data_IF_195598193758
#
_entry.id   IF_195598193758
#
_cell.length_a   1.000
_cell.length_b   1.000
_cell.length_c   1.000
_cell.angle_alpha   90.00
_cell.angle_beta   90.00
_cell.angle_gamma   90.00
#
_symmetry.space_group_name_H-M   'P 1'
#
loop_
_entity.id
_entity.type
_entity.pdbx_description
1 polymer ?
#
# COMPACT_ATOMS: atom_id res chain seq x y z
N UNK A 1 -1.01 -13.24 11.70
CA UNK A 1 -2.07 -14.21 10.98
C UNK A 1 -3.32 -13.66 11.44
N UNK A 2 -3.62 -12.94 12.79
CA UNK A 2 -4.95 -12.29 12.83
C UNK A 2 -5.46 -11.20 11.54
N UNK A 3 -4.53 -10.86 10.84
CA UNK A 3 -5.09 -9.90 9.78
C UNK A 3 -5.69 -10.52 8.56
N UNK A 4 -4.97 -12.02 8.33
CA UNK A 4 -4.94 -13.20 7.27
C UNK A 4 -6.22 -13.32 7.52
N UNK A 5 -6.79 -14.03 8.68
CA UNK A 5 -7.94 -14.13 8.81
C UNK A 5 -9.43 -13.30 8.61
N UNK A 6 -8.92 -12.09 9.30
CA UNK A 6 -9.62 -10.97 8.86
C UNK A 6 -10.23 -10.56 7.31
N UNK A 7 -8.64 -10.80 6.76
CA UNK A 7 -8.81 -10.47 5.20
C UNK A 7 -9.77 -11.38 4.37
N UNK A 8 -10.11 -12.56 5.35
CA UNK A 8 -10.56 -13.89 4.33
C UNK A 8 -12.39 -13.52 4.54
N UNK A 9 -12.82 -12.63 5.86
CA UNK A 9 -13.94 -11.90 5.35
C UNK A 9 -14.17 -11.08 4.89
N UNK A 10 -13.20 -10.24 4.42
CA UNK A 10 -13.48 -8.66 3.94
C UNK A 10 -12.42 -8.71 2.69
N UNK A 11 -12.16 -9.71 1.74
CA UNK A 11 -11.76 -9.76 0.66
C UNK A 11 -11.95 -11.35 -0.31
N UNK A 12 -11.26 -10.72 -1.12
CA UNK A 12 -11.22 -12.82 -1.76
C UNK A 12 -9.66 -13.07 -1.95
N UNK A 13 -9.66 -14.27 -0.79
CA UNK A 13 -7.98 -14.67 -1.16
C UNK A 13 -7.68 -15.50 -2.85
N UNK A 14 -6.45 -14.71 -3.06
CA UNK A 14 -6.17 -15.55 -4.81
C UNK A 14 -4.54 -16.33 -4.06
N UNK A 15 -4.18 -15.77 -3.12
CA UNK A 15 -2.75 -17.15 -2.96
C UNK A 15 -2.55 -16.44 -1.35
N UNK A 16 -1.65 -17.38 -1.15
CA UNK A 16 -1.19 -17.72 0.32
C UNK A 16 -2.52 -18.26 1.38
N UNK A 17 -2.59 -16.76 2.60
CA UNK A 17 -3.26 -16.98 3.07
C UNK A 17 -2.95 -17.94 4.79
N UNK A 18 -1.68 -18.47 5.06
CA UNK A 18 -1.05 -19.38 6.09
C UNK A 18 -0.19 -19.81 5.99
N UNK A 19 0.55 -20.42 6.49
CA UNK A 19 2.01 -21.03 7.20
C UNK A 19 2.50 -21.40 5.72
N UNK A 20 3.46 -21.10 5.04
CA UNK A 20 4.35 -21.36 4.14
C UNK A 20 4.34 -23.45 3.77
N UNK A 21 4.55 -24.23 3.12
CA UNK A 21 4.59 -25.33 3.37
C UNK A 21 5.99 -25.98 3.56
N UNK A 22 6.61 -26.76 4.50
CA UNK A 22 7.76 -27.15 5.13
C UNK A 22 8.26 -26.54 5.71
N UNK A 23 7.78 -25.38 6.35
CA UNK A 23 8.21 -25.14 7.32
C UNK A 23 6.68 -24.74 8.41
N UNK A 24 6.92 -25.75 9.17
CA UNK A 24 5.54 -26.03 10.01
C UNK A 24 6.29 -25.25 11.24
N UNK A 25 7.60 -25.35 11.84
CA UNK A 25 7.68 -24.28 13.23
C UNK A 25 8.11 -22.90 12.53
N UNK A 26 8.35 -22.39 13.63
CA UNK A 26 8.78 -20.48 13.29
C UNK A 26 7.37 -19.79 12.96
N UNK A 27 7.93 -18.03 13.01
CA UNK A 27 6.59 -17.20 12.74
C UNK A 27 6.74 -17.10 11.08
N UNK A 28 6.57 -17.71 10.36
CA UNK A 28 6.20 -17.46 9.05
C UNK A 28 4.93 -17.47 8.41
N UNK A 29 4.74 -16.18 7.39
CA UNK A 29 3.77 -16.10 6.94
C UNK A 29 3.80 -16.37 5.64
N UNK A 30 3.01 -16.86 4.71
CA UNK A 30 3.04 -17.02 3.35
C UNK A 30 2.52 -15.92 2.86
N UNK A 31 3.26 -15.37 1.30
CA UNK A 31 2.86 -14.21 0.57
C UNK A 31 1.35 -14.37 0.38
N UNK A 32 0.79 -13.16 1.18
CA UNK A 32 -0.81 -13.35 0.93
C UNK A 32 -1.20 -12.08 0.09
N UNK A 33 -2.55 -12.46 -0.87
CA UNK A 33 -3.08 -11.54 -1.82
C UNK A 33 -4.27 -11.85 -1.70
N UNK A 34 -5.17 -10.56 -0.93
CA UNK A 34 -6.67 -10.54 -1.37
C UNK A 34 -7.07 -9.76 -2.60
N UNK A 35 -8.25 -9.85 -3.18
CA UNK A 35 -8.78 -8.97 -4.24
C UNK A 35 -9.70 -8.61 -3.73
N UNK A 36 -10.56 -7.91 -4.70
CA UNK A 36 -11.95 -7.23 -4.16
C UNK A 36 -11.93 -6.68 -2.97
N UNK A 37 -11.55 -5.97 -2.50
CA UNK A 37 -11.44 -5.21 -1.38
C UNK A 37 -12.09 -4.03 -0.76
N UNK A 38 -12.74 -4.30 -0.30
CA UNK A 38 -13.77 -2.84 -0.22
C UNK A 38 -12.97 -1.79 0.76
N UNK A 39 -12.78 -0.66 0.49
CA UNK A 39 -12.21 0.66 0.44
C UNK A 39 -12.77 0.79 1.89
N UNK A 40 -13.63 0.50 2.87
CA UNK A 40 -13.90 0.50 4.34
C UNK A 40 -13.49 -0.70 5.02
N UNK A 41 -12.54 -1.89 4.11
CA UNK A 41 -12.72 -2.64 5.20
C UNK A 41 -11.19 -2.64 5.87
N UNK A 42 -11.12 -3.54 7.08
CA UNK A 42 -9.76 -3.06 7.84
C UNK A 42 -8.50 -3.56 7.04
N UNK A 43 -8.76 -4.51 6.53
CA UNK A 43 -7.20 -4.90 5.39
C UNK A 43 -7.03 -3.57 4.47
N UNK A 44 -7.79 -3.12 3.48
CA UNK A 44 -7.45 -1.59 3.58
C UNK A 44 -6.90 -0.43 4.08
N UNK A 45 -7.70 -0.09 5.19
CA UNK A 45 -7.67 1.07 6.29
C UNK A 45 -6.77 0.79 6.98
N UNK A 46 -6.17 -0.04 7.48
CA UNK A 46 -4.73 -0.50 8.60
C UNK A 46 -3.53 -0.94 8.08
N UNK A 47 -2.74 -0.62 8.73
CA UNK A 47 -1.54 -0.85 8.28
C UNK A 47 -1.26 -2.69 8.74
N UNK A 48 -1.09 -3.71 7.94
CA UNK A 48 -1.13 -5.01 8.49
C UNK A 48 0.49 -5.29 8.94
N UNK A 49 1.64 -4.86 7.84
CA UNK A 49 2.90 -4.97 8.74
C UNK A 49 3.40 -6.52 8.89
N UNK A 50 2.87 -6.83 7.20
CA UNK A 50 3.57 -8.37 7.00
C UNK A 50 3.66 -8.58 5.52
N UNK A 51 3.69 -9.89 4.67
CA UNK A 51 3.80 -10.16 3.44
C UNK A 51 2.42 -10.15 2.93
N UNK A 52 1.28 -9.22 2.44
CA UNK A 52 -0.13 -9.37 2.67
C UNK A 52 -0.36 -8.10 2.13
N UNK A 53 -0.82 -7.95 0.52
CA UNK A 53 -1.29 -7.29 -0.47
C UNK A 53 -3.12 -7.48 -0.49
N UNK A 54 -3.52 -6.30 0.17
CA UNK A 54 -5.15 -5.96 -0.49
C UNK A 54 -5.07 -4.91 -2.07
N UNK A 55 -5.75 -5.44 -2.89
CA UNK A 55 -6.08 -4.94 -3.89
C UNK A 55 -7.46 -4.30 -4.38
N UNK A 56 -7.78 -3.51 -4.66
CA UNK A 56 -8.78 -2.55 -5.01
C UNK A 56 -8.99 -2.02 -5.88
N UNK A 57 -10.13 -2.91 -7.41
CA UNK A 57 -9.93 -2.14 -8.15
C UNK A 57 -10.92 -0.58 -8.57
N UNK A 58 -10.17 -0.14 -9.69
CA UNK A 58 -11.14 1.41 -9.94
C UNK A 58 -11.24 1.83 -11.26
N UNK A 59 -12.11 2.33 -11.44
CA UNK A 59 -12.69 2.49 -12.96
C UNK A 59 -12.50 4.09 -13.96
N UNK A 60 -12.04 4.91 -12.96
CA UNK A 60 -11.33 6.49 -13.45
C UNK A 60 -10.29 6.91 -12.14
N UNK A 61 -9.43 7.75 -12.78
CA UNK A 61 -8.37 8.59 -12.35
C UNK A 61 -8.75 8.97 -11.10
N UNK A 62 -10.30 9.51 -10.90
CA UNK A 62 -10.33 10.15 -10.04
C UNK A 62 -10.76 9.24 -8.65
N UNK A 63 -11.43 8.02 -8.97
CA UNK A 63 -11.75 7.31 -8.36
C UNK A 63 -10.44 6.56 -8.08
N UNK A 64 -9.27 6.15 -8.52
CA UNK A 64 -8.57 6.01 -8.03
C UNK A 64 -7.80 6.50 -6.86
N UNK A 65 -7.73 8.09 -7.21
CA UNK A 65 -7.03 9.20 -6.77
C UNK A 65 -7.91 9.36 -5.18
N UNK A 66 -9.13 8.93 -4.95
CA UNK A 66 -10.06 8.71 -4.04
C UNK A 66 -9.72 7.83 -3.11
N UNK A 67 -9.57 6.68 -3.66
CA UNK A 67 -9.33 5.30 -2.82
C UNK A 67 -7.48 5.61 -2.43
N UNK A 68 -6.51 5.72 -3.30
CA UNK A 68 -5.65 6.36 -2.36
C UNK A 68 -5.69 7.24 -1.29
N UNK A 69 -6.31 8.29 -1.06
CA UNK A 69 -6.12 8.91 -0.16
C UNK A 69 -7.33 8.87 0.95
N UNK A 70 -8.01 7.75 0.70
CA UNK A 70 -8.88 7.22 1.44
C UNK A 70 -8.20 6.54 2.79
N UNK A 71 -7.55 6.92 3.57
CA UNK A 71 -6.57 6.36 4.30
C UNK A 71 -6.15 7.14 5.58
N UNK A 72 -5.72 6.92 6.53
CA UNK A 72 -5.10 7.98 7.58
C UNK A 72 -3.76 8.01 7.50
N UNK A 73 -3.04 7.23 6.51
CA UNK A 73 -1.48 6.98 6.28
C UNK A 73 -1.39 7.72 4.94
N UNK A 74 0.09 8.08 4.92
CA UNK A 74 0.37 8.71 4.04
C UNK A 74 2.03 8.68 3.68
N UNK A 75 2.86 7.34 3.98
CA UNK A 75 4.16 6.95 3.62
C UNK A 75 4.74 7.53 2.59
N UNK A 76 4.07 6.34 1.74
CA UNK A 76 4.50 6.63 0.12
C UNK A 76 3.68 5.81 -0.66
N UNK A 77 2.94 6.40 -2.04
CA UNK A 77 2.87 6.03 -3.29
C UNK A 77 4.05 5.81 -4.12
N UNK A 78 3.41 4.54 -5.03
CA UNK A 78 3.95 4.08 -5.74
C UNK A 78 2.98 4.47 -7.26
N UNK A 79 3.31 4.62 -8.14
CA UNK A 79 2.32 5.03 -9.50
C UNK A 79 2.61 4.76 -11.22
N UNK A 80 2.29 3.50 -11.49
CA UNK A 80 2.66 2.94 -12.70
C UNK A 80 1.59 3.16 -13.89
N UNK A 81 2.07 3.44 -14.97
CA UNK A 81 1.54 4.47 -16.00
C UNK A 81 2.73 5.04 -17.26
N UNK A 82 2.11 4.33 -18.81
CA UNK A 82 2.82 5.32 -19.84
C UNK A 82 2.58 6.26 -20.09
N UNK A 83 1.02 7.10 -19.11
CA UNK A 83 0.74 8.65 -19.21
C UNK A 83 1.31 9.50 -18.46
N UNK A 84 2.33 10.32 -18.99
CA UNK A 84 2.81 11.32 -18.39
C UNK A 84 2.28 12.32 -17.45
N UNK A 85 1.42 12.73 -18.11
CA UNK A 85 -0.11 13.67 -17.51
C UNK A 85 -0.78 13.26 -16.75
N UNK A 86 -1.37 11.82 -16.53
CA UNK A 86 -1.64 11.10 -15.60
C UNK A 86 -0.54 10.81 -14.42
N UNK A 87 0.87 10.33 -14.88
CA UNK A 87 1.69 10.24 -13.49
C UNK A 87 1.56 11.23 -12.73
N UNK A 88 1.84 12.58 -13.36
CA UNK A 88 2.15 13.38 -12.79
C UNK A 88 0.48 14.45 -12.08
N UNK A 89 0.01 14.46 -12.36
CA UNK A 89 -1.53 14.27 -12.17
C UNK A 89 -1.82 13.66 -10.42
N UNK A 90 -1.16 12.38 -10.33
CA UNK A 90 -1.21 11.54 -9.34
C UNK A 90 -0.46 12.36 -8.06
N UNK A 91 0.77 12.18 -8.75
CA UNK A 91 2.15 12.62 -8.53
C UNK A 91 1.51 14.20 -7.19
N UNK A 92 0.92 14.91 -7.90
CA UNK A 92 0.52 15.69 -7.31
C UNK A 92 -0.66 16.33 -6.31
N UNK A 93 -1.45 14.88 -6.64
CA UNK A 93 -3.00 15.16 -5.66
C UNK A 93 -2.89 13.42 -4.48
N UNK A 94 -2.46 12.88 -4.66
CA UNK A 94 -1.45 12.20 -3.75
C UNK A 94 -1.43 12.10 -2.65
N UNK A 95 -2.20 12.00 -1.35
CA UNK A 95 -1.54 12.38 0.04
C UNK A 95 -0.39 11.81 0.82
N UNK A 96 0.60 11.74 0.16
CA UNK A 96 1.91 10.86 0.33
C UNK A 96 3.15 11.72 0.53
N UNK A 97 4.01 11.42 1.18
CA UNK A 97 5.51 12.18 1.79
C UNK A 97 6.00 11.82 0.88
N UNK A 98 6.20 10.34 0.17
CA UNK A 98 7.11 10.19 -0.98
C UNK A 98 6.27 9.60 -2.29
N UNK A 99 6.53 9.85 -3.65
CA UNK A 99 5.87 8.96 -4.80
C UNK A 99 6.91 8.46 -5.42
N UNK A 100 6.81 7.85 -6.08
CA UNK A 100 7.61 6.77 -7.36
C UNK A 100 6.77 6.83 -8.77
N UNK A 101 7.41 7.45 -9.23
CA UNK A 101 6.70 6.81 -10.93
C UNK A 101 7.73 5.84 -11.17
N UNK A 102 6.46 5.09 -11.77
CA UNK A 102 7.21 4.16 -12.37
C UNK A 102 8.54 2.98 -11.93
N UNK A 103 8.73 3.49 -10.42
CA UNK A 103 10.09 2.65 -9.85
C UNK A 103 9.25 2.43 -8.62
N UNK A 104 10.28 1.81 -7.92
CA UNK A 104 10.04 1.33 -6.19
C UNK A 104 11.06 1.29 -5.65
N UNK A 105 11.09 1.98 -4.49
CA UNK A 105 11.76 2.46 -3.52
C UNK A 105 13.19 3.05 -3.74
N UNK A 106 13.50 3.71 -5.21
CA UNK A 106 14.95 4.39 -5.53
C UNK A 106 15.62 5.28 -4.40
N UNK A 107 15.98 5.08 -3.72
CA UNK A 107 16.64 6.16 -2.36
C UNK A 107 17.87 7.12 -2.92
N UNK A 108 16.91 8.06 -2.72
CA UNK A 108 18.47 8.88 -2.65
C UNK A 108 18.30 9.92 -1.06
N UNK A 109 19.88 9.27 -0.61
CA UNK A 109 19.76 10.10 1.03
C UNK A 109 19.68 11.79 0.97
N UNK A 110 20.04 12.14 -0.30
CA UNK A 110 19.59 14.06 -0.29
C UNK A 110 18.22 14.44 -0.17
N UNK A 111 17.42 13.53 -0.52
CA UNK A 111 15.60 13.66 -0.65
C UNK A 111 14.98 13.72 0.85
N UNK A 112 14.41 14.71 1.31
CA UNK A 112 13.97 14.23 2.52
C UNK A 112 13.06 12.81 2.26
N UNK A 113 13.17 12.20 3.40
CA UNK A 113 12.47 11.33 3.64
C UNK A 113 11.38 10.72 4.74
N UNK A 114 9.62 11.16 4.26
CA UNK A 114 8.73 11.05 5.45
C UNK A 114 7.46 11.11 5.13
N UNK A 115 6.91 10.47 6.14
CA UNK A 115 4.88 10.85 6.03
C UNK A 115 4.60 12.09 6.03
N UNK A 116 3.05 11.81 6.04
CA UNK A 116 2.02 13.22 5.91
C UNK A 116 0.85 12.11 6.35
N UNK A 117 0.03 13.08 7.01
CA UNK A 117 -1.24 12.42 8.10
C UNK A 117 -0.61 11.76 8.90
N UNK A 118 -0.91 10.11 9.78
CA UNK A 118 -0.80 9.60 10.60
C UNK A 118 1.06 8.64 10.44
N UNK A 119 1.04 8.57 9.30
CA UNK A 119 2.55 8.20 8.56
C UNK A 119 3.72 8.59 9.36
N UNK A 120 4.17 9.42 10.09
CA UNK A 120 5.07 10.03 10.77
C UNK A 120 5.21 11.41 11.22
N UNK A 121 6.33 11.63 12.38
CA UNK A 121 6.42 12.63 13.02
C UNK A 121 7.82 13.67 12.11
N UNK A 122 8.01 13.66 11.86
CA UNK A 122 9.52 14.30 10.88
C UNK A 122 9.99 13.56 9.32
N UNK A 123 10.59 14.03 9.23
CA UNK A 123 11.78 13.77 8.08
C UNK A 123 12.58 13.17 7.97
N UNK A 124 13.76 12.42 7.58
CA UNK A 124 14.94 11.60 7.53
C UNK A 124 15.60 12.32 6.09
N UNK A 125 16.97 13.03 6.21
CA UNK A 125 17.80 13.56 4.85
C UNK A 125 17.03 14.68 4.58
N UNK A 126 17.47 15.24 3.80
CA UNK A 126 17.69 16.40 3.46
C UNK A 126 18.42 17.71 3.75
N UNK A 127 17.83 18.50 3.93
CA UNK A 127 18.56 20.00 4.74
C UNK A 127 17.61 20.06 5.47
#
# INVERSE_FOLDING_TARGET
MSYVEIGKEEGRLVAGGGRPEGFPEGNFVAPTVFVDVAPDARIFQEEIFGPVVAITPFHTDEEALELANNTKYGLAAYIWTNDLKRAHNFAQNVEAGMVWLNSNNVRDLRTPFGGVKASGLGHEGGY
#
